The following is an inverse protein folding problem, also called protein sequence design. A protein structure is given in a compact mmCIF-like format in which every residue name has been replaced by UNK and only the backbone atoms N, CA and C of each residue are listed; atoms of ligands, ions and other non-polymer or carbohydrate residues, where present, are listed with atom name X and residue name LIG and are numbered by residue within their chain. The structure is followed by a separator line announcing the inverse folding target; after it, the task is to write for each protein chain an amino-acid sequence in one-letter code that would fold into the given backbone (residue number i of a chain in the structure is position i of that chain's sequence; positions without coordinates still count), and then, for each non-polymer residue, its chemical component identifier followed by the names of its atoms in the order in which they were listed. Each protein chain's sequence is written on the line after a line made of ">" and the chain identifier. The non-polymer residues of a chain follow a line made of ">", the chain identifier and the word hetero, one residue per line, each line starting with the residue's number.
data_IF_765711280517
#
_entry.id   IF_765711280517
#
_cell.length_a   1.000
_cell.length_b   1.000
_cell.length_c   1.000
_cell.angle_alpha   90.00
_cell.angle_beta   90.00
_cell.angle_gamma   90.00
#
_symmetry.space_group_name_H-M   'P 1'
#
loop_
_entity.id
_entity.type
_entity.pdbx_description
1 polymer ?
#
# COMPACT_ATOMS: atom_id res chain seq x y z
N UNK A 1 -0.71 2.17 -4.58
CA UNK A 1 -2.05 2.24 -3.56
C UNK A 1 -1.09 2.63 -2.21
N UNK A 2 -1.12 3.55 -1.36
CA UNK A 2 -0.45 3.63 -0.30
C UNK A 2 -1.86 3.36 1.12
N UNK A 3 -1.55 2.50 1.96
CA UNK A 3 -1.91 1.95 3.16
C UNK A 3 -1.25 2.05 4.35
N UNK A 4 -1.32 3.08 5.23
CA UNK A 4 -0.64 3.05 6.52
C UNK A 4 -0.60 1.75 7.29
N UNK A 5 -1.45 0.25 6.83
CA UNK A 5 -1.63 0.10 8.26
C UNK A 5 -2.38 -0.94 7.46
N UNK A 6 -2.25 -2.65 7.45
CA UNK A 6 -2.98 -3.59 6.74
C UNK A 6 -3.32 -4.91 7.54
N UNK A 7 -4.32 -3.78 8.39
CA UNK A 7 -4.95 -4.74 9.70
C UNK A 7 -6.09 -5.28 9.64
N UNK A 8 -6.98 -5.49 10.48
CA UNK A 8 -8.33 -6.47 10.52
C UNK A 8 -9.55 -5.15 9.81
N UNK A 9 -8.81 -4.11 9.62
CA UNK A 9 -9.94 -3.33 9.44
C UNK A 9 -10.78 -3.39 8.25
N UNK A 10 -12.31 -2.48 7.73
CA UNK A 10 -13.09 -2.94 6.84
C UNK A 10 -12.06 -1.75 5.57
N UNK A 11 -11.33 -1.02 5.87
CA UNK A 11 -10.42 0.04 4.80
C UNK A 11 -9.30 -0.70 4.38
N UNK A 12 -8.64 -1.67 4.94
CA UNK A 12 -7.49 -2.43 4.76
C UNK A 12 -8.61 -3.88 3.87
N UNK A 13 -9.14 -4.17 4.25
CA UNK A 13 -10.51 -5.64 3.03
C UNK A 13 -10.19 -4.73 1.90
N UNK A 14 -11.02 -3.71 1.87
CA UNK A 14 -11.43 -2.44 0.61
C UNK A 14 -9.78 -2.37 -0.30
N UNK A 15 -9.41 -2.64 0.51
CA UNK A 15 -7.94 -2.06 -0.35
C UNK A 15 -7.12 -3.36 -0.70
N UNK A 16 -7.48 -4.40 -0.47
CA UNK A 16 -7.14 -5.54 -0.76
C UNK A 16 -8.54 -6.09 -2.10
N UNK A 17 -9.04 -5.57 -2.15
CA UNK A 17 -10.36 -6.17 -2.88
C UNK A 17 -10.58 -5.15 -3.95
N UNK A 18 -10.01 -4.03 -3.87
CA UNK A 18 -9.75 -2.87 -5.00
C UNK A 18 -8.19 -3.16 -5.94
N UNK A 19 -6.98 -3.63 -4.91
CA UNK A 19 -6.16 -3.87 -5.49
C UNK A 19 -6.07 -5.47 -6.65
N UNK A 20 -6.88 -6.08 -5.93
CA UNK A 20 -7.12 -7.48 -7.20
C UNK A 20 -7.67 -7.20 -8.11
N UNK A 21 -8.92 -6.11 -7.66
CA UNK A 21 -10.16 -5.91 -9.10
C UNK A 21 -9.57 -5.20 -10.15
N UNK A 22 -8.98 -4.27 -9.42
CA UNK A 22 -7.65 -3.36 -10.54
C UNK A 22 -6.33 -4.66 -11.26
N UNK A 23 -6.15 -5.44 -10.99
CA UNK A 23 -5.06 -6.16 -11.56
C UNK A 23 -5.58 -7.23 -12.57
N UNK A 24 -7.09 -7.82 -12.33
CA UNK A 24 -8.16 -8.27 -12.60
C UNK A 24 -8.22 -7.50 -14.16
N UNK A 25 -8.49 -6.50 -14.34
CA UNK A 25 -8.43 -5.74 -15.17
C UNK A 25 -7.32 -5.09 -16.00
N UNK A 26 -6.19 -5.92 -15.96
CA UNK A 26 -4.81 -5.51 -16.63
C UNK A 26 -4.58 -4.25 -15.93
N UNK A 27 -4.74 -3.82 -14.74
CA UNK A 27 -3.85 -2.81 -14.39
C UNK A 27 -2.60 -3.32 -13.58
N UNK A 28 -1.27 -2.59 -13.76
CA UNK A 28 0.06 -2.65 -12.58
C UNK A 28 -0.80 -2.02 -11.55
N UNK A 29 -0.26 -3.02 -10.10
CA UNK A 29 -0.89 -2.10 -8.99
C UNK A 29 0.54 -2.83 -8.30
N UNK A 30 0.55 -1.56 -7.52
CA UNK A 30 1.78 -1.95 -5.52
C UNK A 30 0.88 -0.87 -4.89
N UNK A 31 0.95 -2.43 -3.64
CA UNK A 31 0.32 -1.52 -2.32
C UNK A 31 1.32 -1.41 -1.43
N UNK A 32 1.66 -0.24 -1.13
CA UNK A 32 2.79 0.22 -0.30
C UNK A 32 2.34 0.47 0.81
N UNK A 33 1.85 -0.16 2.57
CA UNK A 33 2.13 0.04 3.56
C UNK A 33 3.12 -0.44 4.97
N UNK A 34 2.93 0.30 6.23
CA UNK A 34 3.46 0.88 7.12
C UNK A 34 3.50 -0.39 8.53
N UNK A 35 2.73 -1.00 8.55
CA UNK A 35 2.27 -1.78 9.73
C UNK A 35 1.83 -3.18 9.17
N UNK A 36 2.77 -4.12 8.72
CA UNK A 36 2.17 -5.62 8.75
C UNK A 36 1.48 -5.90 9.55
N UNK A 37 0.20 -6.41 8.77
CA UNK A 37 -1.28 -7.33 9.72
C UNK A 37 -1.70 -8.07 8.95
N UNK A 38 -2.62 -8.80 9.53
CA UNK A 38 -3.10 -10.38 9.34
C UNK A 38 -3.60 -10.59 7.83
N UNK A 39 -3.27 -9.43 6.97
CA UNK A 39 -3.86 -9.42 5.75
C UNK A 39 -2.78 -9.47 4.70
N UNK A 40 -1.83 -9.13 4.89
CA UNK A 40 -0.27 -9.63 4.38
C UNK A 40 -0.18 -10.93 3.30
N UNK A 41 -0.42 -11.90 4.75
CA UNK A 41 -1.20 -13.69 4.04
C UNK A 41 -2.27 -13.48 2.68
N UNK A 42 -3.06 -12.88 2.88
CA UNK A 42 -4.18 -12.59 1.85
C UNK A 42 -4.25 -11.94 0.56
N UNK A 43 -2.99 -11.19 0.54
CA UNK A 43 -2.13 -10.37 -0.38
C UNK A 43 -1.41 -11.09 -1.31
N UNK A 44 -0.30 -11.48 -0.47
CA UNK A 44 0.29 -12.56 -0.90
C UNK A 44 -0.20 -13.70 -1.94
N UNK A 45 -1.45 -13.98 -1.19
CA UNK A 45 -2.05 -15.51 -1.99
C UNK A 45 -3.33 -14.90 -3.20
N UNK A 46 -3.30 -13.37 -3.23
CA UNK A 46 -4.36 -12.91 -3.94
C UNK A 46 -3.15 -12.27 -5.25
N UNK A 47 -1.49 -12.82 -5.07
CA UNK A 47 -0.70 -12.18 -5.81
C UNK A 47 -0.84 -10.69 -6.40
N UNK A 48 -1.16 -10.21 -5.13
CA UNK A 48 -1.15 -8.16 -5.05
C UNK A 48 0.36 -8.11 -5.01
N UNK A 49 1.32 -7.42 -5.61
CA UNK A 49 2.53 -6.96 -5.35
C UNK A 49 2.30 -6.06 -4.33
N UNK A 50 3.31 -6.06 -3.35
CA UNK A 50 3.11 -5.33 -1.67
C UNK A 50 4.54 -5.09 -1.39
N UNK A 51 4.51 -3.82 -1.04
CA UNK A 51 5.77 -2.96 -0.34
C UNK A 51 5.86 -2.39 1.21
N UNK A 52 6.57 -2.93 2.02
CA UNK A 52 6.75 -2.52 3.17
C UNK A 52 7.61 -1.42 3.31
N UNK A 53 7.58 -0.74 3.59
CA UNK A 53 7.80 0.87 3.67
C UNK A 53 8.70 0.36 5.34
N UNK A 54 8.02 0.02 6.43
CA UNK A 54 7.86 0.26 8.36
C UNK A 54 7.15 1.43 8.57
N UNK A 55 6.53 1.44 9.64
CA UNK A 55 6.07 2.31 10.64
C UNK A 55 6.34 3.12 10.65
N UNK A 56 7.66 3.48 10.82
CA UNK A 56 8.24 4.66 10.70
C UNK A 56 8.16 5.33 9.70
N UNK A 57 8.23 5.08 8.52
CA UNK A 57 8.40 5.69 7.69
C UNK A 57 6.74 6.20 6.89
N UNK A 58 6.02 5.61 7.72
CA UNK A 58 4.22 5.94 7.19
C UNK A 58 3.80 6.27 8.67
N UNK A 59 4.48 7.16 9.11
CA UNK A 59 3.82 7.87 10.41
C UNK A 59 3.91 9.41 10.58
N UNK A 60 2.43 9.99 10.43
CA UNK A 60 2.20 11.57 10.34
C UNK A 60 3.27 12.03 11.18
N UNK A 61 4.17 11.27 12.21
CA UNK A 61 5.17 12.16 13.09
C UNK A 61 6.23 12.29 12.55
N UNK A 62 6.85 11.92 11.39
CA UNK A 62 7.93 11.11 10.42
C UNK A 62 7.69 11.92 9.11
N UNK A 63 7.01 13.33 8.65
CA UNK A 63 6.50 13.54 7.71
C UNK A 63 7.72 13.79 6.24
N UNK A 64 8.83 14.27 6.53
CA UNK A 64 10.02 14.17 6.39
C UNK A 64 10.40 13.34 5.61
N UNK A 65 11.03 12.13 6.48
CA UNK A 65 10.86 10.78 6.40
C UNK A 65 9.66 10.08 4.86
N UNK A 66 8.61 10.46 5.49
CA UNK A 66 7.32 9.88 4.89
C UNK A 66 7.89 10.13 3.05
N UNK A 67 7.60 11.22 3.23
CA UNK A 67 7.89 12.11 1.83
C UNK A 67 8.91 11.46 1.22
N UNK A 68 10.36 11.55 1.90
CA UNK A 68 11.03 10.93 0.75
C UNK A 68 10.77 9.19 0.63
N UNK A 69 10.52 8.38 1.58
CA UNK A 69 10.53 6.66 1.11
C UNK A 69 9.32 6.98 0.35
N UNK A 70 7.91 7.47 0.16
CA UNK A 70 6.78 7.90 -1.00
C UNK A 70 7.87 7.93 -2.19
N UNK A 71 8.98 9.33 -2.57
CA UNK A 71 9.19 9.73 -3.17
C UNK A 71 9.67 8.71 -3.78
N UNK A 72 10.69 7.87 -3.00
CA UNK A 72 11.35 6.66 -3.74
C UNK A 72 10.12 5.65 -4.36
N UNK A 73 9.52 5.35 -3.84
CA UNK A 73 8.33 4.14 -4.55
C UNK A 73 7.97 5.05 -5.98
N UNK A 74 7.47 5.82 -5.50
CA UNK A 74 6.57 6.82 -6.75
C UNK A 74 7.89 7.00 -7.77
N UNK A 75 8.80 7.09 -7.79
CA UNK A 75 9.67 7.33 -8.99
C UNK A 75 10.30 5.96 -9.24
N UNK A 76 10.19 4.36 -8.40
CA UNK A 76 10.72 3.34 -9.09
C UNK A 76 9.07 2.70 -9.83
N UNK A 77 8.00 2.79 -9.08
CA UNK A 77 7.30 2.45 -10.01
C UNK A 77 6.49 3.22 -10.85
N UNK A 78 6.59 4.35 -10.94
CA UNK A 78 6.43 5.17 -11.80
C UNK A 78 4.22 5.14 -11.94
N UNK A 79 3.77 5.42 -10.99
CA UNK A 79 2.25 5.11 -11.18
C UNK A 79 1.85 6.49 -11.94
N UNK A 80 1.06 6.39 -12.89
CA UNK A 80 -0.02 7.32 -13.58
C UNK A 80 -1.02 8.02 -12.31
N UNK A 81 -1.38 6.39 -11.56
CA UNK A 81 -2.85 6.83 -10.38
C UNK A 81 -2.35 6.72 -8.91
N UNK A 82 -2.04 8.02 -8.20
CA UNK A 82 -1.54 7.43 -6.36
C UNK A 82 -2.87 7.60 -5.84
N UNK A 83 -3.48 6.42 -5.45
CA UNK A 83 -4.32 6.39 -4.25
C UNK A 83 -4.56 6.15 -2.64
N UNK A 84 -4.32 7.12 -2.28
CA UNK A 84 -3.97 7.49 -1.02
C UNK A 84 -4.83 6.83 -0.20
N UNK A 85 -5.50 6.10 1.45
CA UNK A 85 -6.24 6.00 1.90
C UNK A 85 -5.89 6.36 3.51
N UNK A 86 -6.60 7.59 4.10
CA UNK A 86 -6.25 7.55 5.06
C UNK A 86 -7.30 7.08 6.30
N UNK A 87 -6.69 6.38 6.95
CA UNK A 87 -7.32 6.08 7.99
C UNK A 87 -7.33 7.04 9.37
#
# INVERSE_FOLDING_TARGET
>A
MVCPTLGIGGAEQLAVAYARGLQERGHEVEVVYGYTGSRVPEMTEAGVPSRFLSPRLLSPRTLPEWVRALRAVVREFDPDVLYAQSV
#
